data_IF_629100497237
#
_entry.id   IF_629100497237
#
_cell.length_a   1.000
_cell.length_b   1.000
_cell.length_c   1.000
_cell.angle_alpha   90.00
_cell.angle_beta   90.00
_cell.angle_gamma   90.00
#
_symmetry.space_group_name_H-M   'P 1'
#
loop_
_entity.id
_entity.type
_entity.pdbx_description
1 polymer ?
#
# COMPACT_ATOMS: atom_id res chain seq x y z
N UNK A 1 -10.89 -26.22 -6.42
CA UNK A 1 -10.31 -25.77 -5.33
C UNK A 1 -10.88 -27.22 -4.28
N UNK A 2 -9.49 -28.17 -4.66
CA UNK A 2 -9.65 -29.37 -3.61
C UNK A 2 -9.17 -28.78 -2.04
N UNK A 3 -10.56 -28.25 -1.71
CA UNK A 3 -9.96 -28.06 -0.18
C UNK A 3 -11.60 -27.92 0.54
N UNK A 4 -11.39 -28.52 1.93
CA UNK A 4 -12.68 -27.98 2.59
C UNK A 4 -12.14 -27.19 3.93
N UNK A 5 -13.04 -26.15 3.86
CA UNK A 5 -13.02 -25.34 5.29
C UNK A 5 -13.28 -26.11 6.67
N UNK A 6 -12.88 -26.57 7.92
CA UNK A 6 -13.35 -26.59 8.55
C UNK A 6 -13.48 -25.70 9.78
N UNK A 7 -14.71 -25.18 10.53
CA UNK A 7 -14.41 -24.29 11.35
C UNK A 7 -15.15 -24.86 12.56
N UNK A 8 -15.00 -24.92 13.93
CA UNK A 8 -15.84 -25.27 14.92
C UNK A 8 -15.78 -24.09 16.00
N UNK A 9 -16.63 -23.90 16.59
CA UNK A 9 -17.16 -23.05 17.98
C UNK A 9 -17.60 -24.19 18.65
N UNK A 10 -16.98 -23.91 20.42
CA UNK A 10 -17.37 -24.24 21.35
C UNK A 10 -18.35 -23.31 22.31
N UNK A 11 -19.26 -23.66 22.81
CA UNK A 11 -20.59 -22.92 23.06
C UNK A 11 -19.99 -21.82 24.38
N UNK A 12 -18.61 -22.76 25.26
CA UNK A 12 -17.75 -21.90 26.49
C UNK A 12 -16.41 -22.57 26.09
N UNK A 13 -16.07 -21.46 26.55
CA UNK A 13 -14.15 -21.93 26.13
C UNK A 13 -13.33 -22.86 27.08
N UNK A 14 -13.85 -24.01 26.53
CA UNK A 14 -13.19 -25.34 27.81
C UNK A 14 -11.67 -25.14 28.00
N UNK A 15 -11.13 -25.03 28.88
CA UNK A 15 -10.10 -25.44 28.85
C UNK A 15 -9.82 -27.05 28.17
N UNK A 16 -9.34 -26.64 27.24
CA UNK A 16 -8.97 -28.54 26.26
C UNK A 16 -7.80 -28.41 26.13
N UNK A 17 -7.08 -29.96 26.52
CA UNK A 17 -5.81 -30.40 26.61
C UNK A 17 -5.60 -30.55 25.39
N UNK A 18 -6.32 -31.51 24.44
CA UNK A 18 -6.12 -31.76 22.84
C UNK A 18 -7.10 -32.00 22.05
N UNK A 19 -7.02 -31.64 21.04
CA UNK A 19 -8.07 -31.50 19.69
C UNK A 19 -7.87 -32.52 18.81
N UNK A 20 -8.40 -33.16 18.25
CA UNK A 20 -8.50 -33.95 17.19
C UNK A 20 -9.37 -33.96 16.19
N UNK A 21 -9.46 -34.13 15.00
CA UNK A 21 -9.75 -33.81 13.47
C UNK A 21 -9.89 -34.98 12.92
N UNK A 22 -11.19 -35.62 12.68
CA UNK A 22 -11.10 -36.94 11.84
C UNK A 22 -11.76 -36.65 10.87
N UNK A 23 -11.76 -37.53 9.25
CA UNK A 23 -12.33 -37.46 8.54
C UNK A 23 -12.87 -38.68 8.01
N UNK A 24 -13.63 -39.02 7.38
CA UNK A 24 -13.87 -39.96 6.30
C UNK A 24 -14.92 -39.78 5.00
N UNK A 25 -14.69 -40.86 3.90
CA UNK A 25 -15.28 -40.48 3.12
C UNK A 25 -17.10 -41.16 2.26
N UNK A 26 -17.16 -41.99 3.75
CA UNK A 26 -18.78 -42.54 3.79
C UNK A 26 -18.80 -43.13 5.43
N UNK A 27 -20.00 -42.52 5.77
CA UNK A 27 -20.48 -43.03 7.08
C UNK A 27 -20.60 -43.82 7.52
N UNK A 28 -20.19 -45.30 6.51
CA UNK A 28 -20.19 -46.71 7.07
C UNK A 28 -19.09 -46.94 7.39
N UNK A 29 -17.85 -46.08 6.97
CA UNK A 29 -17.20 -46.28 7.57
C UNK A 29 -16.32 -45.74 8.66
N UNK A 30 -14.95 -46.50 9.08
CA UNK A 30 -14.90 -45.54 10.10
C UNK A 30 -13.97 -44.40 10.41
N UNK A 31 -14.14 -42.85 10.81
CA UNK A 31 -13.67 -41.92 10.68
C UNK A 31 -12.42 -42.08 10.97
N UNK A 32 -10.94 -41.54 10.63
CA UNK A 32 -9.72 -41.74 10.08
C UNK A 32 -9.38 -40.54 11.05
N UNK A 33 -8.18 -40.05 11.78
CA UNK A 33 -7.34 -39.37 12.21
C UNK A 33 -7.36 -38.51 11.21
N UNK A 34 -7.48 -37.11 10.82
CA UNK A 34 -7.00 -36.57 10.29
C UNK A 34 -5.62 -35.26 10.70
N UNK A 35 -6.21 -34.48 11.98
CA UNK A 35 -5.00 -33.83 12.23
C UNK A 35 -5.62 -33.76 13.71
N UNK A 36 -4.14 -33.75 14.64
CA UNK A 36 -4.11 -33.28 15.97
C UNK A 36 -4.03 -32.00 16.07
N UNK A 37 -4.79 -31.26 16.65
CA UNK A 37 -4.49 -29.38 16.49
C UNK A 37 -4.69 -28.80 17.96
N UNK A 38 -3.63 -27.76 17.96
CA UNK A 38 -3.50 -27.07 18.78
C UNK A 38 -5.46 -26.31 19.25
N UNK A 39 -5.47 -25.70 20.51
CA UNK A 39 -7.19 -25.01 20.85
C UNK A 39 -7.21 -24.53 20.04
N UNK A 40 -6.21 -23.47 19.51
CA UNK A 40 -6.25 -22.17 19.33
C UNK A 40 -5.54 -22.53 17.67
N UNK A 41 -5.81 -22.16 16.39
CA UNK A 41 -6.82 -21.68 16.28
C UNK A 41 -8.36 -22.84 16.16
N UNK A 42 -9.34 -22.32 15.47
CA UNK A 42 -10.85 -22.82 15.73
C UNK A 42 -11.16 -23.40 14.02
N UNK A 43 -9.87 -23.31 13.24
CA UNK A 43 -10.36 -23.37 12.04
C UNK A 43 -9.24 -24.32 11.42
N UNK A 44 -9.48 -25.21 10.40
CA UNK A 44 -8.54 -26.13 9.77
C UNK A 44 -8.91 -25.96 8.01
N UNK A 45 -7.73 -25.98 7.29
CA UNK A 45 -7.76 -26.41 6.01
C UNK A 45 -7.65 -27.75 5.54
N UNK A 46 -8.47 -28.39 4.92
CA UNK A 46 -8.19 -29.45 4.62
C UNK A 46 -7.91 -29.51 3.24
N UNK A 47 -6.43 -29.79 2.66
CA UNK A 47 -6.25 -29.89 1.42
C UNK A 47 -6.04 -31.06 0.66
N UNK A 48 -6.04 -32.32 1.34
CA UNK A 48 -5.92 -33.48 0.76
C UNK A 48 -7.39 -34.19 0.71
N UNK A 49 -7.96 -33.27 -0.46
CA UNK A 49 -9.73 -33.86 -1.12
C UNK A 49 -9.65 -33.77 -2.03
N UNK A 50 -10.86 -34.83 -3.41
CA UNK A 50 -11.10 -34.58 -4.20
C UNK A 50 -12.16 -33.89 -4.55
N UNK A 51 -12.51 -33.41 -5.46
CA UNK A 51 -13.92 -32.69 -6.14
C UNK A 51 -15.05 -33.57 -6.14
N UNK A 52 -14.43 -35.26 -6.79
CA UNK A 52 -15.48 -36.19 -6.56
C UNK A 52 -15.66 -36.77 -5.48
N UNK A 53 -15.28 -36.65 -4.13
CA UNK A 53 -15.95 -37.16 -2.87
C UNK A 53 -16.80 -36.42 -1.81
N UNK A 54 -17.50 -37.07 -1.30
CA UNK A 54 -17.58 -35.87 -0.36
C UNK A 54 -17.15 -36.23 1.00
N UNK A 55 -16.88 -35.61 1.91
CA UNK A 55 -15.82 -35.81 3.19
C UNK A 55 -16.68 -35.54 4.29
N UNK A 56 -16.95 -36.45 5.48
CA UNK A 56 -17.52 -36.47 6.40
C UNK A 56 -16.52 -35.82 7.92
N UNK A 57 -16.72 -35.16 8.08
CA UNK A 57 -15.92 -34.02 9.94
C UNK A 57 -16.26 -34.84 11.17
N UNK A 58 -15.28 -35.31 12.03
CA UNK A 58 -16.07 -35.00 13.38
C UNK A 58 -14.82 -34.76 13.88
N UNK A 59 -15.23 -33.90 15.09
CA UNK A 59 -14.09 -33.17 16.22
C UNK A 59 -13.74 -33.93 17.64
N UNK A 60 -13.48 -34.24 18.33
CA UNK A 60 -12.83 -35.17 19.50
C UNK A 60 -11.94 -34.20 20.26
N UNK A 61 -12.28 -33.43 21.83
CA UNK A 61 -11.53 -32.97 22.27
C UNK A 61 -11.62 -33.79 23.89
N UNK A 62 -10.45 -33.78 24.63
CA UNK A 62 -10.34 -33.82 25.96
C UNK A 62 -10.20 -32.41 26.88
N UNK A 63 -11.16 -32.45 27.74
CA UNK A 63 -10.98 -31.63 28.91
C UNK A 63 -9.91 -31.60 29.86
N UNK A 64 -9.78 -30.58 30.66
CA UNK A 64 -8.67 -30.74 31.50
C UNK A 64 -9.63 -31.45 33.00
N UNK A 65 -10.72 -31.89 32.99
CA UNK A 65 -11.08 -32.65 33.67
C UNK A 65 -10.95 -34.42 33.35
N UNK A 66 -10.47 -34.64 32.14
CA UNK A 66 -10.35 -35.71 31.71
C UNK A 66 -11.38 -36.12 30.61
N UNK A 67 -12.54 -35.64 30.87
CA UNK A 67 -13.47 -35.71 29.75
C UNK A 67 -13.50 -35.77 28.55
N UNK A 68 -13.79 -36.89 27.50
CA UNK A 68 -13.67 -36.82 26.13
C UNK A 68 -15.29 -36.46 26.03
N UNK A 69 -15.23 -35.02 24.75
CA UNK A 69 -16.27 -35.05 23.84
C UNK A 69 -15.91 -34.93 22.38
N UNK A 70 -17.08 -35.17 22.14
CA UNK A 70 -17.29 -35.02 20.72
C UNK A 70 -18.31 -34.18 19.34
N UNK A 71 -17.97 -33.82 18.70
CA UNK A 71 -19.14 -33.28 17.71
C UNK A 71 -20.31 -34.00 17.44
N UNK A 72 -21.92 -33.70 17.00
CA UNK A 72 -22.79 -34.61 16.79
C UNK A 72 -21.91 -35.93 15.58
N UNK A 73 -22.43 -37.03 16.29
CA UNK A 73 -22.18 -38.16 15.34
C UNK A 73 -23.68 -38.40 14.68
N UNK A 74 -24.82 -38.00 15.32
CA UNK A 74 -26.18 -38.26 14.53
C UNK A 74 -25.69 -37.76 13.35
N UNK A 75 -25.47 -36.50 12.84
CA UNK A 75 -25.32 -35.46 11.96
C UNK A 75 -23.89 -34.93 11.58
N UNK A 76 -22.92 -35.54 10.92
CA UNK A 76 -21.77 -34.93 11.22
C UNK A 76 -21.54 -34.08 9.81
N UNK A 77 -21.10 -33.30 10.24
CA UNK A 77 -21.02 -32.15 9.16
C UNK A 77 -20.18 -32.49 7.86
N UNK A 78 -20.39 -32.21 6.71
CA UNK A 78 -19.67 -32.57 5.93
C UNK A 78 -19.48 -31.64 4.83
N UNK A 79 -18.46 -31.79 3.55
CA UNK A 79 -18.14 -31.12 2.56
C UNK A 79 -17.72 -31.91 1.13
N UNK A 80 -18.15 -31.24 0.29
CA UNK A 80 -17.65 -32.11 -1.22
C UNK A 80 -16.92 -30.65 -1.72
N UNK A 81 -15.42 -31.02 -2.00
CA UNK A 81 -14.70 -29.70 -2.69
C UNK A 81 -15.37 -29.25 -3.74
N UNK A 82 -14.75 -27.79 -4.31
CA UNK A 82 -15.64 -27.32 -5.38
C UNK A 82 -14.37 -27.50 -6.45
N UNK A 83 -14.76 -28.33 -7.76
CA UNK A 83 -13.89 -28.31 -8.97
C UNK A 83 -13.56 -26.97 -9.27
N UNK A 84 -12.71 -26.71 -9.62
CA UNK A 84 -12.65 -25.31 -10.07
C UNK A 84 -12.79 -25.45 -11.56
N UNK A 85 -13.55 -24.70 -12.69
CA UNK A 85 -14.07 -24.60 -14.42
C UNK A 85 -12.61 -23.59 -14.90
N UNK A 86 -12.14 -24.09 -15.95
CA UNK A 86 -10.67 -23.61 -17.00
C UNK A 86 -10.84 -21.89 -16.77
N UNK A 87 -11.70 -21.18 -17.03
CA UNK A 87 -11.85 -19.64 -16.49
C UNK A 87 -11.52 -19.37 -15.16
N UNK A 88 -12.19 -19.98 -14.01
CA UNK A 88 -11.50 -19.52 -13.11
C UNK A 88 -9.85 -19.62 -12.48
N UNK A 89 -9.50 -20.97 -13.15
CA UNK A 89 -8.14 -21.30 -13.04
C UNK A 89 -7.30 -20.35 -13.84
N UNK A 90 -7.72 -20.20 -14.95
CA UNK A 90 -7.14 -18.90 -15.92
C UNK A 90 -6.76 -17.81 -14.99
N UNK A 91 -8.10 -16.76 -14.26
CA UNK A 91 -8.11 -15.39 -13.11
C UNK A 91 -6.74 -16.01 -12.26
N UNK A 92 -7.03 -16.91 -11.71
CA UNK A 92 -6.18 -17.47 -10.83
C UNK A 92 -5.12 -17.33 -11.06
N UNK A 93 -4.60 -18.37 -12.12
CA UNK A 93 -3.25 -18.29 -12.41
C UNK A 93 -2.05 -16.64 -12.75
N UNK A 94 -3.16 -15.84 -13.16
CA UNK A 94 -3.14 -14.34 -13.40
C UNK A 94 -2.27 -13.85 -11.77
N UNK A 95 -2.51 -14.02 -10.55
CA UNK A 95 -2.58 -14.14 -9.45
C UNK A 95 -1.48 -14.92 -8.89
N UNK A 96 -0.91 -16.30 -9.74
CA UNK A 96 -0.38 -17.39 -8.35
C UNK A 96 0.99 -16.60 -8.08
N UNK A 97 2.07 -15.68 -8.95
CA UNK A 97 3.04 -14.93 -8.42
C UNK A 97 3.09 -13.67 -7.19
N UNK A 98 1.81 -13.27 -7.43
CA UNK A 98 1.47 -12.35 -6.25
C UNK A 98 1.44 -13.14 -4.83
N UNK A 99 2.20 -12.54 -3.84
CA UNK A 99 2.12 -12.95 -2.46
C UNK A 99 0.79 -12.16 -1.86
N UNK A 100 -0.22 -12.69 -2.17
CA UNK A 100 -1.71 -12.85 -1.14
C UNK A 100 -1.78 -13.28 -0.11
N UNK A 101 -1.78 -12.92 0.90
CA UNK A 101 -1.79 -13.34 2.35
C UNK A 101 -3.28 -13.05 2.85
N UNK A 102 -4.14 -12.09 2.41
CA UNK A 102 -5.44 -11.63 2.46
C UNK A 102 -6.02 -10.84 2.14
N UNK A 103 -7.71 -10.46 2.53
CA UNK A 103 -8.31 -10.22 1.63
C UNK A 103 -7.96 -8.56 1.13
N UNK A 104 -7.63 -8.07 2.10
CA UNK A 104 -7.02 -6.60 1.81
C UNK A 104 -5.53 -6.52 0.63
N UNK A 105 -4.80 -7.57 0.86
CA UNK A 105 -4.37 -7.30 -0.18
C UNK A 105 -4.80 -8.01 -1.82
N UNK A 106 -5.58 -8.56 -1.95
CA UNK A 106 -6.52 -9.20 -2.55
C UNK A 106 -7.02 -8.03 -3.45
N UNK A 107 -7.66 -7.13 -2.85
CA UNK A 107 -8.68 -6.06 -3.28
C UNK A 107 -7.16 -4.87 -3.61
N UNK A 108 -6.15 -4.72 -2.91
CA UNK A 108 -5.06 -3.92 -3.45
C UNK A 108 -4.95 -4.23 -5.14
N UNK A 109 -4.04 -5.29 -4.98
CA UNK A 109 -4.06 -5.91 -6.36
C UNK A 109 -5.19 -5.77 -7.21
N UNK A 110 -6.13 -6.10 -7.06
CA UNK A 110 -7.50 -6.34 -7.95
C UNK A 110 -7.84 -4.59 -8.56
N UNK A 111 -7.30 -3.74 -7.84
CA UNK A 111 -7.67 -2.13 -8.31
C UNK A 111 -6.48 -1.83 -9.05
N UNK A 112 -5.22 -2.19 -8.52
CA UNK A 112 -3.99 -2.02 -9.17
C UNK A 112 -4.07 -2.80 -10.31
N UNK A 113 -4.73 -3.87 -10.72
CA UNK A 113 -4.80 -4.37 -12.10
C UNK A 113 -6.28 -3.69 -12.80
N UNK A 114 -7.17 -3.39 -12.26
CA UNK A 114 -8.25 -2.55 -12.95
C UNK A 114 -7.65 -1.12 -13.63
N UNK A 115 -6.88 -0.38 -12.91
CA UNK A 115 -6.18 0.81 -13.03
C UNK A 115 -5.38 0.35 -14.41
N UNK A 116 -4.43 -0.88 -14.36
CA UNK A 116 -3.50 -0.86 -15.41
C UNK A 116 -4.64 -1.21 -16.81
N UNK A 117 -5.44 -2.46 -16.66
CA UNK A 117 -5.94 -2.69 -17.26
C UNK A 117 -7.05 -1.74 -18.39
N UNK A 118 -7.06 -0.55 -17.83
CA UNK A 118 -8.16 1.02 -18.53
C UNK A 118 -7.18 1.46 -19.21
N UNK A 119 -5.84 1.44 -19.31
CA UNK A 119 -5.11 2.27 -20.29
C UNK A 119 -5.47 3.76 -20.09
N UNK A 120 -5.62 4.38 -18.79
CA UNK A 120 -6.05 5.75 -19.04
C UNK A 120 -4.42 6.51 -18.76
N UNK A 121 -3.28 5.82 -17.96
CA UNK A 121 -2.52 5.67 -17.46
C UNK A 121 -0.77 5.75 -18.80
N UNK A 122 -0.06 6.50 -18.63
CA UNK A 122 0.98 6.34 -19.89
C UNK A 122 1.90 5.22 -19.24
N UNK A 123 2.73 4.61 -20.17
CA UNK A 123 4.16 3.99 -19.77
C UNK A 123 4.46 4.65 -18.23
N UNK A 124 5.18 3.60 -17.23
CA UNK A 124 5.67 4.11 -16.41
C UNK A 124 5.08 5.02 -15.33
N UNK A 125 4.03 5.31 -15.01
CA UNK A 125 3.35 6.08 -14.31
C UNK A 125 3.03 4.66 -13.26
N UNK A 126 3.02 4.97 -12.01
CA UNK A 126 3.27 4.36 -10.61
C UNK A 126 1.79 4.15 -10.13
N UNK A 127 1.20 2.67 -10.80
CA UNK A 127 0.09 2.45 -10.78
C UNK A 127 -0.24 1.53 -9.63
N UNK A 128 0.78 1.02 -9.03
CA UNK A 128 1.27 0.47 -7.84
C UNK A 128 0.81 1.64 -6.08
N UNK A 129 2.16 2.42 -6.65
CA UNK A 129 1.61 3.46 -5.49
C UNK A 129 0.13 3.90 -5.44
N UNK A 130 -0.50 4.04 -6.60
CA UNK A 130 -2.02 5.06 -6.55
C UNK A 130 -2.65 3.41 -6.19
N UNK A 131 -2.99 2.17 -6.66
CA UNK A 131 -3.57 1.39 -5.83
C UNK A 131 -3.35 1.56 -4.94
N UNK A 132 -2.00 1.54 -3.85
CA UNK A 132 -2.03 1.06 -2.28
C UNK A 132 -2.57 2.32 -1.61
N UNK A 133 -2.10 3.62 -2.33
CA UNK A 133 -3.10 5.35 -1.67
C UNK A 133 -4.64 4.67 -1.57
N UNK A 134 -4.54 4.40 -2.48
CA UNK A 134 -6.48 4.11 -2.79
C UNK A 134 -7.02 2.81 -1.80
N UNK A 135 -6.14 2.27 -1.59
CA UNK A 135 -6.79 0.95 -0.65
C UNK A 135 -5.98 1.25 0.36
N UNK A 136 -5.64 2.05 0.80
CA UNK A 136 -5.13 3.19 2.60
C UNK A 136 -6.22 3.51 2.92
N UNK A 137 -6.58 3.06 4.23
CA UNK A 137 -7.39 4.02 5.15
C UNK A 137 -6.80 5.09 6.18
N UNK A 138 -5.77 6.11 5.28
CA UNK A 138 -4.79 6.86 6.32
C UNK A 138 -5.31 7.70 5.52
N UNK A 139 -5.63 8.94 6.81
CA UNK A 139 -6.18 10.65 6.71
C UNK A 139 -5.23 11.22 6.76
N UNK A 140 -4.50 12.31 6.10
CA UNK A 140 -3.67 13.38 6.22
C UNK A 140 -4.20 14.86 5.81
N UNK A 141 -3.37 15.72 6.10
CA UNK A 141 -3.61 17.18 5.45
C UNK A 141 -3.33 17.30 4.00
N UNK A 142 -2.38 16.26 3.41
CA UNK A 142 -1.79 16.45 2.17
C UNK A 142 -1.32 15.06 1.68
N UNK A 143 -2.71 14.24 1.35
CA UNK A 143 -2.19 12.93 1.29
C UNK A 143 -1.79 12.54 -0.46
N UNK A 144 -1.81 13.67 -1.24
CA UNK A 144 -0.96 12.86 -2.63
C UNK A 144 0.39 13.37 -2.13
N UNK A 145 0.91 14.45 -1.96
CA UNK A 145 2.02 14.79 -1.39
C UNK A 145 3.22 13.77 -0.62
N UNK A 146 2.34 13.14 0.10
CA UNK A 146 2.73 12.40 1.09
C UNK A 146 3.29 10.84 0.39
N UNK A 147 2.68 10.35 -0.06
CA UNK A 147 2.36 9.53 -1.18
C UNK A 147 2.68 8.93 -2.37
N UNK A 148 2.83 10.03 -3.07
CA UNK A 148 2.62 9.99 -4.59
C UNK A 148 3.74 10.55 -5.79
N UNK A 149 4.48 10.62 -6.25
CA UNK A 149 5.39 11.47 -7.24
C UNK A 149 4.86 12.45 -7.37
N UNK A 150 5.89 13.52 -7.61
CA UNK A 150 5.89 14.94 -7.93
C UNK A 150 5.01 15.06 -9.67
N UNK A 151 5.83 14.37 -10.47
CA UNK A 151 5.61 13.93 -11.54
C UNK A 151 4.12 13.35 -12.11
N UNK A 152 3.73 12.28 -10.84
CA UNK A 152 2.23 11.91 -11.47
C UNK A 152 1.57 12.29 -10.72
N UNK A 153 1.64 13.26 -9.67
CA UNK A 153 0.38 14.23 -9.51
C UNK A 153 -0.29 15.31 -10.66
N UNK A 154 1.14 15.91 -11.03
CA UNK A 154 0.66 16.56 -12.36
C UNK A 154 -0.14 15.51 -13.62
N UNK A 155 0.56 14.22 -13.91
CA UNK A 155 -0.27 13.62 -14.73
C UNK A 155 -2.24 13.34 -14.30
N UNK A 156 -2.08 13.26 -12.90
CA UNK A 156 -3.61 12.47 -12.45
C UNK A 156 -4.78 14.10 -12.78
N UNK A 157 -4.16 15.18 -12.42
CA UNK A 157 -5.15 15.89 -13.02
C UNK A 157 -6.18 15.36 -14.28
N UNK A 158 -6.13 15.44 -15.81
CA UNK A 158 -6.82 15.18 -16.62
C UNK A 158 -7.61 13.70 -16.69
N UNK A 159 -7.09 12.99 -15.36
CA UNK A 159 -7.57 11.75 -15.07
C UNK A 159 -8.36 10.94 -14.28
N UNK A 160 -8.75 12.32 -13.23
CA UNK A 160 -9.94 12.06 -12.41
C UNK A 160 -11.19 12.10 -12.95
N UNK A 161 -11.41 12.83 -14.18
CA UNK A 161 -12.37 13.10 -14.65
C UNK A 161 -13.27 11.19 -15.23
N UNK A 162 -12.19 10.47 -15.32
CA UNK A 162 -12.38 8.91 -16.36
C UNK A 162 -13.48 8.15 -15.52
N UNK A 163 -14.24 7.40 -16.01
CA UNK A 163 -15.40 6.92 -15.66
C UNK A 163 -14.91 5.42 -15.11
N UNK A 164 -13.66 5.07 -15.18
CA UNK A 164 -13.23 4.20 -14.37
C UNK A 164 -13.29 4.57 -12.73
N UNK A 165 -13.15 5.75 -12.18
CA UNK A 165 -13.35 5.68 -10.33
C UNK A 165 -14.83 5.66 -10.15
N UNK A 166 -15.83 5.60 -11.28
CA UNK A 166 -17.08 5.62 -11.14
C UNK A 166 -17.37 3.81 -10.44
N UNK A 167 -16.51 3.04 -11.26
CA UNK A 167 -17.04 1.94 -11.60
C UNK A 167 -16.15 0.61 -11.20
N UNK A 168 -15.13 1.64 -10.18
CA UNK A 168 -13.93 0.21 -9.86
C UNK A 168 -14.28 -0.39 -8.58
N UNK A 169 -14.97 -0.18 -7.78
CA UNK A 169 -15.65 -0.55 -6.89
C UNK A 169 -16.20 -1.84 -7.44
N UNK A 170 -17.51 -1.78 -8.08
CA UNK A 170 -18.37 -2.56 -8.69
C UNK A 170 -17.27 -3.38 -9.32
N UNK A 171 -16.47 -3.26 -10.14
CA UNK A 171 -15.35 -4.28 -10.92
C UNK A 171 -14.61 -5.28 -9.73
N UNK A 172 -14.10 -4.42 -9.10
CA UNK A 172 -13.35 -4.76 -7.69
C UNK A 172 -14.24 -6.13 -7.36
N UNK A 173 -15.48 -5.85 -6.71
CA UNK A 173 -16.31 -6.97 -5.90
C UNK A 173 -17.34 -7.55 -7.29
N UNK A 174 -16.83 -7.54 -8.53
CA UNK A 174 -17.18 -8.31 -9.23
C UNK A 174 -16.51 -9.54 -9.26
N UNK A 175 -14.81 -9.14 -9.50
CA UNK A 175 -13.63 -10.07 -9.71
C UNK A 175 -13.42 -10.64 -8.11
N UNK A 176 -13.61 -9.88 -7.14
CA UNK A 176 -14.03 -10.93 -5.96
C UNK A 176 -15.12 -11.39 -5.37
N UNK A 177 -16.09 -11.99 -6.46
CA UNK A 177 -16.94 -12.84 -6.03
C UNK A 177 -16.75 -14.20 -6.73
N UNK A 178 -15.96 -13.75 -8.01
CA UNK A 178 -15.24 -14.91 -9.13
C UNK A 178 -14.19 -15.67 -8.54
N UNK A 179 -13.12 -15.08 -7.40
CA UNK A 179 -12.01 -15.53 -6.97
C UNK A 179 -12.42 -16.23 -5.30
N UNK A 180 -13.46 -16.20 -4.84
CA UNK A 180 -14.12 -16.16 -3.43
C UNK A 180 -13.94 -17.59 -3.04
N UNK A 181 -14.61 -18.62 -4.35
CA UNK A 181 -14.52 -19.64 -3.90
C UNK A 181 -12.87 -20.88 -3.49
N UNK A 182 -11.82 -20.23 -4.02
CA UNK A 182 -10.15 -20.44 -3.76
C UNK A 182 -9.81 -19.50 -2.77
N UNK A 183 -9.99 -18.17 -2.43
CA UNK A 183 -9.24 -17.28 -1.74
C UNK A 183 -9.94 -17.35 -0.51
N UNK A 184 -11.02 -17.66 -0.52
CA UNK A 184 -12.34 -17.82 0.67
C UNK A 184 -11.36 -18.70 2.07
N UNK A 185 -11.25 -20.09 1.20
CA UNK A 185 -10.33 -21.72 2.06
C UNK A 185 -8.97 -21.02 1.92
N UNK A 186 -7.90 -20.39 1.13
CA UNK A 186 -6.77 -19.43 1.64
C UNK A 186 -6.84 -18.95 2.62
N UNK A 187 -7.24 -18.05 2.91
CA UNK A 187 -7.58 -17.10 3.88
C UNK A 187 -7.96 -17.62 5.19
N UNK A 188 -8.53 -18.68 5.35
CA UNK A 188 -9.19 -19.77 6.15
C UNK A 188 -10.60 -18.81 6.52
N UNK A 189 -11.44 -18.31 5.62
CA UNK A 189 -12.57 -17.23 6.41
C UNK A 189 -13.87 -18.08 6.10
N UNK A 190 -15.17 -18.15 6.65
CA UNK A 190 -15.89 -18.37 6.54
C UNK A 190 -17.11 -17.36 5.39
N UNK A 191 -17.83 -18.00 4.75
CA UNK A 191 -18.85 -17.41 3.47
C UNK A 191 -19.26 -16.19 3.93
N UNK A 192 -19.74 -16.12 5.58
CA UNK A 192 -20.33 -14.83 6.10
C UNK A 192 -18.97 -13.97 6.88
N UNK A 193 -18.13 -14.17 7.04
CA UNK A 193 -16.87 -13.42 7.49
C UNK A 193 -16.20 -12.73 5.81
N UNK A 194 -16.21 -13.58 5.18
CA UNK A 194 -15.96 -13.41 3.60
C UNK A 194 -16.92 -11.91 3.23
N UNK A 195 -17.97 -12.32 3.12
CA UNK A 195 -18.99 -11.47 2.70
C UNK A 195 -18.91 -9.77 3.51
N UNK A 196 -18.92 -10.15 4.83
CA UNK A 196 -18.81 -8.85 5.63
C UNK A 196 -17.46 -7.93 5.33
N UNK A 197 -15.95 -9.18 5.01
CA UNK A 197 -14.51 -7.87 4.78
C UNK A 197 -14.86 -7.72 3.36
N UNK A 198 -15.33 -8.09 2.69
CA UNK A 198 -15.58 -7.68 0.91
C UNK A 198 -16.14 -6.36 1.41
N UNK A 199 -17.90 -6.59 1.98
CA UNK A 199 -18.09 -5.43 1.68
C UNK A 199 -17.94 -3.98 2.31
N UNK A 200 -17.08 -4.13 3.56
CA UNK A 200 -16.40 -3.40 4.36
C UNK A 200 -15.38 -2.82 3.14
N UNK A 201 -14.31 -3.73 2.93
CA UNK A 201 -13.11 -2.85 1.93
C UNK A 201 -13.55 -2.49 0.90
N UNK A 202 -14.97 -3.04 0.04
CA UNK A 202 -15.32 -1.94 -0.74
C UNK A 202 -15.54 -0.88 -1.04
N UNK A 203 -16.33 -0.69 0.00
CA UNK A 203 -16.85 0.98 1.08
C UNK A 203 -15.98 1.46 0.84
N UNK A 204 -14.47 0.94 2.02
CA UNK A 204 -13.37 1.95 2.34
C UNK A 204 -13.06 2.39 1.09
N UNK A 205 -12.92 1.71 -0.15
CA UNK A 205 -12.43 2.35 -1.12
C UNK A 205 -13.19 3.27 -1.87
N UNK A 206 -14.00 3.16 -1.95
CA UNK A 206 -15.37 4.25 -1.99
C UNK A 206 -15.13 6.14 -1.04
N UNK A 207 -14.91 5.50 0.23
CA UNK A 207 -14.73 6.35 0.84
C UNK A 207 -13.28 6.72 0.53
N UNK A 208 -12.33 6.55 0.65
CA UNK A 208 -10.71 6.92 0.47
C UNK A 208 -10.83 7.32 -1.06
N UNK A 209 -11.55 7.12 -2.35
CA UNK A 209 -11.48 7.49 -3.92
C UNK A 209 -12.11 9.20 -3.27
N UNK A 210 -13.07 9.36 -2.89
CA UNK A 210 -13.68 10.57 -2.44
C UNK A 210 -12.90 11.07 -1.84
N UNK A 211 -12.25 11.34 -0.82
CA UNK A 211 -11.29 11.65 0.20
C UNK A 211 -10.17 11.96 -0.54
N UNK A 212 -9.42 11.58 -1.37
CA UNK A 212 -8.48 11.59 -1.70
C UNK A 212 -8.88 12.94 -3.05
N UNK A 213 -9.66 12.26 -3.99
CA UNK A 213 -10.49 13.10 -5.39
C UNK A 213 -10.74 14.37 -4.71
N UNK A 214 -11.22 14.78 -3.61
CA UNK A 214 -11.36 15.85 -2.91
C UNK A 214 -10.09 16.46 -2.09
N UNK A 215 -9.15 16.09 -2.17
CA UNK A 215 -8.45 17.40 -1.83
C UNK A 215 -6.88 17.66 -2.95
N UNK A 216 -7.52 16.82 -4.34
CA UNK A 216 -6.31 17.13 -5.50
C UNK A 216 -6.20 18.02 -5.50
N UNK A 217 -7.28 18.83 -5.78
CA UNK A 217 -7.33 20.16 -6.53
C UNK A 217 -6.46 21.15 -5.64
N UNK A 218 -6.63 21.34 -4.07
CA UNK A 218 -6.29 22.43 -3.37
C UNK A 218 -4.37 21.85 -3.41
N UNK A 219 -4.27 20.44 -3.29
CA UNK A 219 -2.65 20.18 -3.60
C UNK A 219 -2.07 20.36 -4.97
N UNK A 220 -2.64 20.09 -5.83
CA UNK A 220 -1.99 20.48 -7.15
C UNK A 220 -2.14 21.91 -7.51
N UNK A 221 -2.88 22.98 -6.82
CA UNK A 221 -2.79 24.13 -6.72
C UNK A 221 -1.57 24.67 -6.33
N UNK A 222 -1.47 23.84 -5.07
CA UNK A 222 -0.61 24.37 -3.94
C UNK A 222 0.60 24.13 -4.57
N UNK A 223 0.65 23.25 -5.62
CA UNK A 223 2.37 22.51 -6.15
C UNK A 223 2.49 23.38 -7.52
N UNK A 224 1.75 23.86 -8.13
CA UNK A 224 1.70 24.80 -9.19
C UNK A 224 2.00 26.43 -8.79
N UNK A 225 1.98 26.81 -7.57
CA UNK A 225 1.82 28.21 -6.99
C UNK A 225 3.41 27.95 -6.36
N UNK A 226 4.40 26.95 -6.31
CA UNK A 226 5.17 26.94 -6.21
C UNK A 226 6.70 27.53 -6.96
N UNK A 227 7.50 27.94 -6.58
CA UNK A 227 8.59 28.56 -7.28
C UNK A 227 9.12 27.00 -8.07
N UNK A 228 9.84 27.12 -9.50
CA UNK A 228 10.00 25.82 -10.06
C UNK A 228 10.78 25.41 -10.36
N UNK A 229 11.81 25.97 -9.38
CA UNK A 229 13.14 24.85 -8.52
C UNK A 229 12.93 25.45 -6.69
N UNK A 230 12.90 24.56 -5.97
CA UNK A 230 13.03 24.19 -5.07
C UNK A 230 14.11 23.63 -4.47
N UNK A 231 15.29 23.76 -3.31
CA UNK A 231 15.81 23.23 -1.73
C UNK A 231 14.68 22.23 -1.69
N UNK A 232 15.24 20.68 -1.62
CA UNK A 232 14.02 20.20 -1.14
C UNK A 232 15.47 18.98 -0.26
N UNK A 233 16.41 19.09 -0.21
CA UNK A 233 17.53 18.21 1.02
C UNK A 233 19.20 19.22 0.75
N UNK A 234 18.89 18.72 2.23
CA UNK A 234 20.65 19.06 2.23
C UNK A 234 21.28 17.86 2.86
N UNK A 235 22.73 17.07 2.22
CA UNK A 235 23.32 15.85 3.04
C UNK A 235 24.23 16.62 2.98
N UNK A 236 25.27 15.91 4.09
CA UNK A 236 26.36 16.32 4.71
C UNK A 236 27.02 15.12 4.71
N UNK A 237 27.92 14.22 4.28
CA UNK A 237 28.94 13.56 3.91
C UNK A 237 30.41 13.47 4.44
N UNK A 238 31.30 12.68 5.12
CA UNK A 238 32.40 12.89 5.72
C UNK A 238 33.21 13.94 5.02
N UNK A 239 33.23 13.78 3.74
CA UNK A 239 34.23 14.90 2.68
C UNK A 239 32.86 15.76 1.72
N UNK A 240 31.62 15.90 1.76
CA UNK A 240 31.30 16.79 0.66
C UNK A 240 29.72 16.74 1.09
N UNK A 241 29.40 18.34 0.90
CA UNK A 241 28.24 18.77 1.32
C UNK A 241 27.36 18.81 -0.08
N UNK A 242 25.89 18.60 0.26
CA UNK A 242 25.68 18.30 -1.30
C UNK A 242 24.23 19.01 -0.87
N UNK A 243 23.49 19.29 -1.79
CA UNK A 243 22.19 20.72 -1.99
C UNK A 243 21.19 19.88 -2.97
N UNK A 244 20.52 19.26 -2.78
CA UNK A 244 19.30 18.57 -3.91
C UNK A 244 18.38 19.31 -3.93
N UNK A 245 18.02 19.73 -5.15
CA UNK A 245 17.40 20.76 -5.81
C UNK A 245 16.26 19.92 -6.54
N UNK A 246 14.70 20.02 -6.16
CA UNK A 246 13.63 19.61 -6.46
C UNK A 246 13.03 20.57 -8.20
N UNK A 247 13.14 20.22 -9.01
CA UNK A 247 12.62 20.62 -9.81
C UNK A 247 10.60 20.33 -9.82
N UNK A 248 9.91 21.65 -9.79
CA UNK A 248 8.55 21.59 -9.81
C UNK A 248 7.92 21.65 -10.70
N UNK A 249 8.27 22.93 -11.79
CA UNK A 249 7.61 23.38 -12.87
C UNK A 249 8.70 24.04 -13.57
N UNK A 250 8.84 23.13 -14.79
CA UNK A 250 9.90 22.80 -15.78
C UNK A 250 9.97 24.04 -16.96
N UNK A 251 8.36 23.92 -17.64
CA UNK A 251 7.86 24.92 -18.46
C UNK A 251 7.94 26.19 -18.08
N UNK A 252 8.32 26.90 -16.97
CA UNK A 252 8.88 28.46 -16.18
C UNK A 252 10.21 28.63 -16.48
N UNK A 253 10.89 28.04 -16.62
CA UNK A 253 12.61 27.56 -16.64
C UNK A 253 12.87 27.59 -17.95
N UNK A 254 12.13 27.90 -19.12
CA UNK A 254 12.74 28.15 -20.07
C UNK A 254 13.51 29.31 -20.71
N UNK A 255 14.86 29.22 -21.16
CA UNK A 255 16.01 30.04 -20.67
C UNK A 255 16.76 30.78 -19.94
N UNK A 256 16.30 30.28 -18.69
CA UNK A 256 16.65 30.58 -17.06
C UNK A 256 17.04 30.25 -16.67
N UNK A 257 18.18 30.68 -15.87
CA UNK A 257 19.95 30.29 -15.39
C UNK A 257 19.12 29.95 -13.48
N UNK A 258 19.39 29.23 -12.98
CA UNK A 258 19.78 28.15 -12.03
C UNK A 258 20.70 28.35 -11.49
N UNK A 259 20.98 28.93 -10.12
CA UNK A 259 22.25 29.14 -9.40
C UNK A 259 22.00 29.01 -7.98
N UNK A 260 22.80 28.54 -7.29
CA UNK A 260 22.97 28.39 -5.85
C UNK A 260 24.19 29.43 -5.43
N UNK A 261 23.69 30.76 -5.00
CA UNK A 261 24.60 31.60 -4.58
C UNK A 261 25.09 31.77 -3.01
N UNK A 262 26.41 31.74 -2.82
CA UNK A 262 27.02 31.99 -1.22
C UNK A 262 28.19 33.30 -1.31
N UNK A 263 27.50 34.05 -0.56
CA UNK A 263 28.53 35.45 -0.41
C UNK A 263 28.79 35.82 -1.98
N UNK A 264 29.84 36.09 -2.76
CA UNK A 264 30.34 36.23 -4.68
C UNK A 264 29.91 34.99 -4.78
N UNK A 265 30.30 33.72 -4.34
CA UNK A 265 30.42 32.69 -5.22
C UNK A 265 28.99 32.22 -6.08
N UNK A 266 28.91 31.98 -6.87
CA UNK A 266 28.03 30.99 -7.68
C UNK A 266 28.47 29.87 -8.22
N UNK A 267 27.46 28.61 -8.20
CA UNK A 267 27.36 27.57 -8.52
C UNK A 267 25.82 27.24 -9.42
N UNK A 268 26.64 27.21 -10.46
CA UNK A 268 25.12 26.95 -12.19
C UNK A 268 24.75 25.57 -11.39
N UNK A 269 23.16 25.49 -11.31
CA UNK A 269 22.57 24.36 -11.39
C UNK A 269 21.42 23.86 -12.53
N UNK A 270 21.55 22.43 -12.94
CA UNK A 270 21.59 22.15 -14.30
C UNK A 270 20.76 21.36 -14.14
N UNK A 271 19.72 21.16 -15.08
CA UNK A 271 18.81 20.09 -14.92
C UNK A 271 18.94 19.25 -16.64
N UNK A 272 19.05 17.95 -16.92
CA UNK A 272 19.04 17.51 -18.22
C UNK A 272 17.13 17.81 -18.95
N UNK A 273 17.82 18.14 -20.33
CA UNK A 273 16.94 18.86 -21.11
C UNK A 273 15.53 17.86 -21.12
N UNK A 274 15.15 16.53 -20.59
CA UNK A 274 14.12 15.37 -20.63
C UNK A 274 13.98 15.47 -18.85
N UNK A 275 14.46 16.57 -18.36
CA UNK A 275 13.56 16.67 -17.17
C UNK A 275 11.94 17.43 -16.76
N UNK A 276 11.62 16.25 -16.22
CA UNK A 276 10.24 16.30 -15.82
C UNK A 276 10.09 16.67 -14.20
N UNK A 277 8.86 17.48 -14.22
CA UNK A 277 8.02 17.57 -12.50
C UNK A 277 8.85 16.39 -11.08
N UNK A 278 9.41 16.98 -10.34
CA UNK A 278 10.23 15.70 -9.28
C UNK A 278 11.22 15.67 -9.36
N UNK A 279 11.79 15.66 -10.83
CA UNK A 279 13.07 15.26 -10.62
C UNK A 279 14.06 16.50 -10.03
N UNK A 280 15.73 15.67 -9.83
CA UNK A 280 16.17 16.09 -8.63
C UNK A 280 18.11 16.33 -9.13
N UNK A 281 18.45 17.58 -9.05
CA UNK A 281 19.37 17.61 -9.14
C UNK A 281 20.19 17.93 -7.93
N UNK A 282 21.50 17.22 -7.80
CA UNK A 282 22.37 17.35 -6.81
C UNK A 282 23.40 18.11 -7.15
N UNK A 283 23.64 18.68 -6.35
CA UNK A 283 25.01 20.34 -6.23
C UNK A 283 25.61 19.59 -5.50
N UNK A 284 27.18 19.56 -5.42
CA UNK A 284 28.37 20.01 -4.30
C UNK A 284 28.40 21.13 -3.75
N UNK A 285 28.31 21.28 -2.76
CA UNK A 285 28.68 22.73 -2.42
C UNK A 285 30.13 22.89 -1.57
N UNK A 286 30.80 24.17 -1.06
CA UNK A 286 31.90 23.89 -0.73
C UNK A 286 31.75 24.07 0.88
N UNK A 287 32.58 23.54 1.53
CA UNK A 287 32.56 23.21 3.63
C UNK A 287 32.27 24.94 3.79
N UNK A 288 33.32 26.24 3.39
CA UNK A 288 32.84 27.07 4.04
C UNK A 288 31.67 28.07 3.75
N UNK A 289 30.48 27.21 3.22
CA UNK A 289 29.48 28.06 2.75
C UNK A 289 28.24 27.83 4.10
N UNK A 290 27.89 28.89 4.65
CA UNK A 290 27.14 28.99 5.84
C UNK A 290 25.47 29.41 5.53
N UNK A 291 25.42 30.38 4.49
CA UNK A 291 24.60 30.66 3.90
C UNK A 291 24.07 30.22 2.44
N UNK A 292 23.40 30.22 2.05
CA UNK A 292 23.00 30.16 0.75
C UNK A 292 21.75 30.66 0.05
N UNK A 293 21.74 30.90 -1.30
CA UNK A 293 20.10 31.26 -1.87
C UNK A 293 20.37 30.70 -3.08
N UNK A 294 19.40 29.95 -3.43
CA UNK A 294 18.37 29.61 -4.57
C UNK A 294 18.25 30.85 -5.84
N UNK A 295 18.25 31.07 -6.82
CA UNK A 295 18.46 32.28 -7.22
C UNK A 295 18.09 31.26 -8.84
N UNK A 296 17.03 32.45 -9.51
CA UNK A 296 16.60 32.29 -11.04
C UNK A 296 16.63 33.46 -11.72
N UNK A 297 17.50 33.20 -12.82
CA UNK A 297 17.86 34.86 -13.44
C UNK A 297 18.77 36.00 -12.38
N UNK A 298 19.23 35.75 -11.53
CA UNK A 298 19.66 36.16 -10.08
C UNK A 298 18.78 36.58 -9.48
N UNK A 299 17.37 36.50 -9.63
CA UNK A 299 16.32 36.55 -8.48
C UNK A 299 16.40 35.73 -7.67
N UNK A 300 16.80 35.78 -5.87
CA UNK A 300 16.34 34.73 -5.14
C UNK A 300 15.26 34.89 -5.05
N UNK A 301 15.03 32.91 -5.03
CA UNK A 301 13.73 32.72 -4.59
C UNK A 301 13.32 31.66 -3.36
N UNK A 302 14.83 31.58 -3.00
CA UNK A 302 15.21 30.99 -1.47
C UNK A 302 16.20 31.07 -1.02
N UNK A 303 16.20 31.28 0.31
CA UNK A 303 17.21 31.39 1.14
C UNK A 303 17.22 30.22 2.22
N UNK A 304 18.31 29.95 2.30
CA UNK A 304 18.95 28.57 3.84
C UNK A 304 20.20 28.55 4.40
N UNK A 305 19.78 28.52 5.80
CA UNK A 305 21.44 28.09 6.24
C UNK A 305 21.78 27.09 6.22
N UNK A 306 23.05 26.54 5.98
CA UNK A 306 24.24 25.12 5.98
C UNK A 306 24.50 24.97 7.49
N UNK A 307 23.82 23.92 8.01
CA UNK A 307 24.87 24.03 9.22
C UNK A 307 26.10 22.36 9.48
N UNK A 308 27.03 22.52 8.81
CA UNK A 308 27.85 21.69 8.71
C UNK A 308 28.06 20.72 10.12
N UNK A 309 27.63 21.24 11.32
CA UNK A 309 27.43 19.97 12.51
C UNK A 309 26.82 19.02 12.20
N UNK A 310 25.52 19.20 11.93
CA UNK A 310 25.00 18.02 11.42
C UNK A 310 25.47 16.71 10.66
N UNK A 311 25.24 15.34 11.44
CA UNK A 311 25.62 14.37 10.47
C UNK A 311 24.56 13.68 10.05
N UNK A 312 23.96 14.09 9.99
CA UNK A 312 22.11 13.87 9.04
C UNK A 312 21.44 14.74 7.75
N UNK A 313 21.19 13.87 6.98
CA UNK A 313 20.38 14.46 5.79
C UNK A 313 19.30 15.67 6.44
N UNK A 314 19.55 16.78 5.83
CA UNK A 314 18.44 17.25 6.38
C UNK A 314 17.16 17.69 5.34
N UNK A 315 15.99 17.35 5.20
CA UNK A 315 14.69 17.83 4.51
C UNK A 315 14.14 19.65 4.56
N UNK A 316 13.78 19.88 3.60
CA UNK A 316 13.17 21.48 3.67
C UNK A 316 11.88 21.08 3.00
N UNK A 317 10.62 21.61 3.36
CA UNK A 317 9.39 21.92 3.30
C UNK A 317 9.05 22.42 2.27
N UNK A 318 7.75 22.42 1.94
CA UNK A 318 7.50 23.58 1.00
C UNK A 318 7.40 24.74 1.90
N UNK A 319 7.25 24.64 2.40
CA UNK A 319 6.99 25.98 3.54
C UNK A 319 8.58 26.50 3.87
N UNK A 320 9.64 26.29 3.61
CA UNK A 320 10.88 26.52 4.07
C UNK A 320 11.37 25.97 5.30
N UNK A 321 10.44 24.91 6.30
CA UNK A 321 10.70 24.54 6.92
C UNK A 321 11.69 23.47 7.40
N UNK A 322 12.85 23.19 8.16
CA UNK A 322 14.01 22.35 8.34
C UNK A 322 13.65 21.04 8.70
N UNK A 323 13.67 19.82 8.71
CA UNK A 323 13.34 18.75 9.28
C UNK A 323 14.58 17.65 9.26
N UNK A 324 14.85 16.90 10.34
CA UNK A 324 15.60 15.96 10.77
C UNK A 324 15.40 14.87 9.69
N UNK A 325 16.26 14.23 9.37
CA UNK A 325 16.74 12.53 8.38
C UNK A 325 15.26 11.57 9.33
N UNK A 326 15.19 11.37 10.52
CA UNK A 326 14.96 10.27 11.27
C UNK A 326 13.42 10.43 11.63
N UNK A 327 12.24 11.64 10.60
CA UNK A 327 11.16 11.13 10.63
C UNK A 327 10.64 10.93 9.31
N UNK A 328 11.45 11.05 8.07
CA UNK A 328 11.02 11.30 6.40
C UNK A 328 11.88 9.90 6.09
N UNK A 329 11.30 8.52 6.51
CA UNK A 329 11.54 7.45 4.84
C UNK A 329 10.67 7.60 3.78
N UNK A 330 10.57 7.84 2.68
CA UNK A 330 10.33 7.92 1.14
C UNK A 330 8.84 9.37 0.98
N UNK A 331 9.36 10.50 1.43
CA UNK A 331 8.27 11.24 1.27
C UNK A 331 9.51 12.64 0.07
N UNK A 332 8.57 12.89 -1.13
CA UNK A 332 8.99 13.30 -1.93
C UNK A 332 9.16 14.64 -1.65
N UNK A 333 7.93 15.05 -1.55
CA UNK A 333 7.59 16.35 -0.89
C UNK A 333 7.02 16.80 0.06
N UNK A 334 7.56 17.79 1.23
CA UNK A 334 7.20 17.73 2.65
C UNK A 334 6.43 18.81 2.87
N UNK A 335 4.93 18.46 3.35
CA UNK A 335 4.04 19.89 2.73
C UNK A 335 4.03 20.38 4.44
N UNK A 336 4.05 19.72 5.57
CA UNK A 336 3.66 20.45 6.94
C UNK A 336 4.07 20.35 7.91
N UNK A 337 4.62 20.43 9.12
CA UNK A 337 4.72 19.57 10.07
C UNK A 337 4.10 20.50 11.74
N UNK A 338 3.75 20.01 12.37
CA UNK A 338 3.43 20.64 13.59
C UNK A 338 4.28 21.28 14.73
N UNK A 339 5.41 20.61 14.28
CA UNK A 339 6.95 21.42 14.72
C UNK A 339 8.26 21.42 14.05
N UNK A 340 8.33 22.86 14.02
CA UNK A 340 9.89 23.15 12.59
C UNK A 340 10.80 22.89 13.90
N UNK A 341 11.47 22.61 13.65
CA UNK A 341 13.12 22.85 14.20
C UNK A 341 13.67 24.00 13.56
N UNK A 342 13.98 24.53 14.83
CA UNK A 342 14.65 25.72 14.86
C UNK A 342 16.25 25.64 14.99
N UNK A 343 17.07 25.82 13.66
CA UNK A 343 18.34 25.28 13.14
C UNK A 343 19.34 26.26 14.27
N UNK A 344 18.81 27.05 15.18
CA UNK A 344 19.66 27.35 15.83
C UNK A 344 19.29 27.74 17.59
N UNK A 345 18.94 26.06 17.91
CA UNK A 345 19.31 25.92 19.33
C UNK A 345 20.09 24.83 19.44
#
# INVERSE_FOLDING_TARGET
IESNLIVWNFPEPPKIDSLILFRTESLRDSFQVLKRIPVVPNRFLDNGVSSNNRYFYKLKYHRADGQQRSSDLNTPPFGRPLKMNKHQNMIINDFIHENINNIEALITILIEKQISESNIFPTGFNTKALSLLLSSNFKSKYPWFGHFPVHDIFKMETKLENELWQNISNQVNQKMETLRPYYRNKFLVTPQEWTKRVEKGVYLIEEQINYLFSSFEDELELLKKQEPVRVSWLRFEENRNWVDLSLLNPGQLFEKDITLISNENLITVLFPEDAIPGSIASVTIPDNWYECSLAIDGIHIQKFAIDHSQSEKTGVSLRNEFISNSSLENTFIIPEIRKSILLNE
#
